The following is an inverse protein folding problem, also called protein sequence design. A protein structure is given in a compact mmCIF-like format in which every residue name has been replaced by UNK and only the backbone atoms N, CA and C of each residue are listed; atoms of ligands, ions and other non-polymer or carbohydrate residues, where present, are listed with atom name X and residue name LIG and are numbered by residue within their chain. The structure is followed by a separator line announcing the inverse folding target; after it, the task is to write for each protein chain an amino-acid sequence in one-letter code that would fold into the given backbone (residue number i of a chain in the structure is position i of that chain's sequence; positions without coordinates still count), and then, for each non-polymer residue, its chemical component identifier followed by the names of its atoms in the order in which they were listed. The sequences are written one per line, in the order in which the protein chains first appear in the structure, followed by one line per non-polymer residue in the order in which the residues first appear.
data_IF_960737032404
#
_entry.id   IF_960737032404
#
_cell.length_a   1.000
_cell.length_b   1.000
_cell.length_c   1.000
_cell.angle_alpha   90.00
_cell.angle_beta   90.00
_cell.angle_gamma   90.00
#
_symmetry.space_group_name_H-M   'P 1'
#
loop_
_entity.id
_entity.type
_entity.pdbx_description
1 polymer ?
#
# COMPACT_ATOMS: atom_id res chain seq x y z
N UNK A 1 -3.80 -0.45 -14.15
CA UNK A 1 -3.06 -0.94 -15.65
C UNK A 1 -1.65 -1.46 -14.95
N UNK A 2 -0.47 -2.04 -15.94
CA UNK A 2 0.48 -2.44 -15.29
C UNK A 2 1.69 -0.87 -14.83
N UNK A 3 1.56 -0.39 -15.50
CA UNK A 3 2.28 0.91 -15.17
C UNK A 3 2.30 1.48 -13.37
N UNK A 4 0.56 1.57 -13.39
CA UNK A 4 0.17 2.48 -12.16
C UNK A 4 0.88 1.13 -11.23
N UNK A 5 0.64 -0.06 -11.61
CA UNK A 5 1.24 -1.21 -10.12
C UNK A 5 2.67 -0.93 -9.98
N UNK A 6 3.30 -0.36 -11.48
CA UNK A 6 4.89 -0.15 -10.68
C UNK A 6 5.10 1.25 -10.50
N UNK A 7 4.24 2.01 -10.66
CA UNK A 7 4.63 3.58 -10.15
C UNK A 7 3.99 3.17 -8.67
N UNK A 8 3.14 2.47 -8.18
CA UNK A 8 2.59 2.69 -7.04
C UNK A 8 4.19 1.76 -6.01
N UNK A 9 4.03 0.57 -6.43
CA UNK A 9 5.53 0.08 -6.14
C UNK A 9 6.51 1.13 -5.35
N UNK A 10 6.70 1.92 -6.43
CA UNK A 10 8.26 2.97 -6.16
C UNK A 10 7.89 4.19 -5.25
N UNK A 11 6.60 4.21 -5.15
CA UNK A 11 5.81 5.91 -4.18
C UNK A 11 5.90 4.38 -2.68
N UNK A 12 5.48 3.43 -2.58
CA UNK A 12 5.40 2.71 -1.46
C UNK A 12 6.99 2.37 -0.87
N UNK A 13 8.27 2.08 -1.70
CA UNK A 13 9.06 1.88 -1.27
C UNK A 13 9.55 3.32 -0.72
N UNK A 14 9.54 4.51 -1.66
CA UNK A 14 10.12 6.03 -1.30
C UNK A 14 9.60 6.21 0.55
N UNK A 15 7.92 6.26 0.37
CA UNK A 15 7.56 6.55 1.72
C UNK A 15 7.79 5.52 2.76
N UNK A 16 8.55 4.25 2.93
CA UNK A 16 8.61 3.92 3.89
C UNK A 16 10.26 3.64 4.06
N UNK A 17 10.87 4.26 2.90
CA UNK A 17 12.83 4.52 3.17
C UNK A 17 12.69 5.92 4.17
N UNK A 18 11.72 6.77 4.02
CA UNK A 18 11.32 8.24 4.51
C UNK A 18 10.55 8.27 5.49
N UNK A 19 9.81 6.83 6.02
CA UNK A 19 9.35 6.63 7.02
C UNK A 19 9.12 5.81 7.60
N UNK A 20 10.35 5.54 8.61
CA UNK A 20 10.77 4.00 8.79
C UNK A 20 9.63 3.20 9.97
N UNK A 21 8.97 4.31 9.84
CA UNK A 21 7.69 3.90 11.51
C UNK A 21 6.37 3.20 10.58
N UNK A 22 6.74 3.19 8.69
CA UNK A 22 5.67 2.31 8.53
C UNK A 22 5.46 0.95 8.46
N UNK A 23 4.32 0.18 9.24
CA UNK A 23 4.34 -1.05 9.88
C UNK A 23 3.63 -1.46 8.65
N UNK A 24 2.38 -0.95 8.16
CA UNK A 24 1.35 -1.66 7.18
C UNK A 24 0.71 -1.11 6.39
N UNK A 25 0.72 -1.32 5.31
CA UNK A 25 0.12 -1.11 4.05
C UNK A 25 -1.50 -1.42 3.93
N UNK A 26 -2.62 -0.38 4.12
CA UNK A 26 -3.95 -0.67 3.84
C UNK A 26 -5.18 0.05 2.95
N UNK A 27 -5.76 -0.93 2.24
CA UNK A 27 -6.61 -0.46 1.55
C UNK A 27 -7.49 0.71 2.56
N UNK A 28 -8.25 1.58 1.63
CA UNK A 28 -9.36 2.41 2.48
C UNK A 28 -10.44 1.55 3.14
N UNK A 29 -10.75 0.11 2.10
CA UNK A 29 -11.92 -0.24 2.66
C UNK A 29 -11.30 -0.99 3.96
N UNK A 30 -10.33 -1.46 4.66
CA UNK A 30 -9.96 -1.46 5.45
C UNK A 30 -9.60 -0.77 6.41
N UNK A 31 -10.40 0.15 6.79
CA UNK A 31 -10.04 1.41 8.04
C UNK A 31 -11.88 1.25 8.67
N UNK A 32 -11.48 1.08 9.99
CA UNK A 32 -12.99 1.24 10.59
C UNK A 32 -14.10 2.46 10.06
N UNK A 33 -15.44 1.61 9.92
CA UNK A 33 -16.35 2.41 9.38
C UNK A 33 -16.61 2.43 8.27
N UNK A 34 -15.25 2.24 7.21
CA UNK A 34 -15.13 2.29 6.23
C UNK A 34 -16.29 1.10 5.28
N UNK A 35 -17.10 1.44 4.47
CA UNK A 35 -18.22 0.27 3.37
C UNK A 35 -17.72 0.35 1.64
N UNK A 36 -16.93 1.52 1.45
CA UNK A 36 -16.70 1.67 0.52
C UNK A 36 -15.58 0.49 -0.14
N UNK A 37 -15.79 -0.46 -0.96
CA UNK A 37 -15.09 -1.22 -2.27
C UNK A 37 -13.39 -0.48 -2.51
N UNK A 38 -13.22 0.84 -2.40
CA UNK A 38 -12.06 1.22 -2.84
C UNK A 38 -10.76 0.80 -1.50
N UNK A 39 -9.51 -0.02 -2.39
CA UNK A 39 -9.34 0.65 -3.85
C UNK A 39 -9.60 -0.40 -4.87
N UNK A 40 -10.61 -1.39 -4.20
CA UNK A 40 -11.07 -2.27 -5.09
C UNK A 40 -10.16 -3.60 -5.76
N UNK A 41 -9.28 -3.42 -5.05
CA UNK A 41 -8.10 -4.93 -4.83
C UNK A 41 -7.86 -4.62 -3.69
N UNK A 42 -7.07 -5.81 -3.15
CA UNK A 42 -6.69 -6.17 -1.16
C UNK A 42 -4.96 -5.61 -1.17
N UNK A 43 -5.32 -4.47 -1.10
CA UNK A 43 -3.88 -3.30 -0.85
C UNK A 43 -2.88 -4.47 0.38
N UNK A 44 -3.48 -5.33 1.29
CA UNK A 44 -2.80 -5.68 2.30
C UNK A 44 -1.91 -6.76 1.77
N UNK A 45 -1.71 -7.28 0.72
CA UNK A 45 -1.10 -8.30 -0.64
C UNK A 45 0.32 -7.46 -0.60
N UNK A 46 0.15 -6.37 -0.60
CA UNK A 46 1.61 -5.56 -0.82
C UNK A 46 2.75 -5.19 0.38
N UNK A 47 2.37 -5.68 1.75
CA UNK A 47 2.99 -6.00 2.37
C UNK A 47 4.51 -6.19 2.61
N UNK A 48 4.40 -7.36 1.14
CA UNK A 48 6.17 -7.49 1.06
C UNK A 48 7.05 -6.57 0.06
N UNK A 49 6.52 -5.19 0.23
CA UNK A 49 7.10 -4.01 -0.23
C UNK A 49 7.78 -3.42 0.69
N UNK A 50 7.32 -3.75 1.77
CA UNK A 50 7.87 -3.00 3.30
C UNK A 50 9.11 -3.78 3.69
N UNK A 51 9.56 -5.09 3.20
CA UNK A 51 10.57 -6.16 3.51
C UNK A 51 11.69 -5.88 2.88
N UNK A 52 11.88 -4.67 1.93
CA UNK A 52 12.87 -4.66 0.64
C UNK A 52 13.76 -3.36 0.88
N UNK A 53 13.05 -2.74 1.59
CA UNK A 53 13.86 -1.57 1.58
C UNK A 53 14.74 -1.29 3.00
#
# INVERSE_FOLDING_TARGET
TPKQKESMKHLIQDLHHRFPGIRTILGHRDLPGVQKACPCFDATKLQYLLETS
#
